data_IF_738561010595
#
_entry.id   IF_738561010595
#
_cell.length_a   1.000
_cell.length_b   1.000
_cell.length_c   1.000
_cell.angle_alpha   90.00
_cell.angle_beta   90.00
_cell.angle_gamma   90.00
#
_symmetry.space_group_name_H-M   'P 1'
#
loop_
_entity.id
_entity.type
_entity.pdbx_description
1 polymer ?
#
# COMPACT_ATOMS: atom_id res chain seq x y z
N UNK A 1 -14.78 -20.55 -77.72
CA UNK A 1 -13.79 -19.92 -76.66
C UNK A 1 -13.70 -20.05 -75.46
N UNK A 2 -12.85 -20.18 -74.91
CA UNK A 2 -12.65 -20.56 -73.20
C UNK A 2 -12.25 -19.59 -72.09
N UNK A 3 -12.71 -19.84 -70.85
CA UNK A 3 -12.50 -18.56 -69.87
C UNK A 3 -13.10 -19.06 -68.59
N UNK A 4 -12.87 -19.72 -67.89
CA UNK A 4 -13.35 -20.08 -66.56
C UNK A 4 -13.04 -18.86 -65.58
N UNK A 5 -14.10 -18.66 -64.75
CA UNK A 5 -13.87 -17.54 -63.82
C UNK A 5 -13.13 -18.00 -62.59
N UNK A 6 -11.97 -18.33 -62.11
CA UNK A 6 -11.60 -18.68 -60.98
C UNK A 6 -11.41 -17.82 -59.99
N UNK A 7 -12.66 -17.61 -58.95
CA UNK A 7 -12.86 -16.31 -58.30
C UNK A 7 -11.19 -16.51 -57.31
N UNK A 8 -10.57 -15.08 -57.34
CA UNK A 8 -9.24 -14.82 -56.39
C UNK A 8 -10.31 -13.84 -55.10
N UNK A 9 -9.53 -15.06 -54.10
CA UNK A 9 -9.63 -14.38 -52.91
C UNK A 9 -8.73 -13.56 -52.33
N UNK A 10 -8.87 -12.21 -52.83
CA UNK A 10 -7.99 -11.22 -52.09
C UNK A 10 -7.51 -11.09 -51.18
N UNK A 11 -6.63 -12.20 -50.19
CA UNK A 11 -5.67 -11.82 -49.38
C UNK A 11 -5.43 -10.63 -49.07
N UNK A 12 -5.84 -9.88 -48.17
CA UNK A 12 -5.33 -8.19 -48.25
C UNK A 12 -4.08 -8.37 -47.52
N UNK A 13 -3.11 -8.91 -47.78
CA UNK A 13 -1.51 -8.56 -47.18
C UNK A 13 -1.91 -7.27 -46.45
N UNK A 14 -2.38 -7.08 -45.17
CA UNK A 14 -2.04 -6.18 -44.19
C UNK A 14 -0.57 -6.15 -43.63
N UNK A 15 0.08 -5.40 -44.33
CA UNK A 15 2.06 -5.28 -44.18
C UNK A 15 1.90 -4.62 -42.36
N UNK A 16 2.24 -4.88 -41.60
CA UNK A 16 2.67 -4.52 -40.31
C UNK A 16 3.60 -2.98 -40.47
N UNK A 17 3.14 -1.98 -40.31
CA UNK A 17 3.72 -0.77 -39.81
C UNK A 17 5.07 -1.03 -39.04
N UNK A 18 6.14 -1.25 -40.03
CA UNK A 18 7.41 -0.84 -39.24
C UNK A 18 8.20 0.30 -38.84
N UNK A 19 8.29 -0.30 -37.63
CA UNK A 19 9.19 0.75 -37.01
C UNK A 19 10.79 1.37 -37.65
N UNK A 20 11.06 2.45 -37.14
CA UNK A 20 12.57 3.36 -37.79
C UNK A 20 13.41 2.33 -36.77
N UNK A 21 14.49 2.76 -37.80
CA UNK A 21 16.12 2.02 -37.13
C UNK A 21 16.36 3.12 -35.24
N UNK A 22 17.45 2.93 -34.62
CA UNK A 22 17.28 3.41 -33.28
C UNK A 22 17.71 5.06 -33.36
N UNK A 23 17.19 6.23 -32.94
CA UNK A 23 17.17 7.31 -32.67
C UNK A 23 17.18 8.43 -34.04
N UNK A 24 15.74 7.84 -34.75
CA UNK A 24 14.79 8.59 -36.00
C UNK A 24 13.85 8.44 -35.15
N UNK A 25 13.46 9.76 -35.32
CA UNK A 25 11.70 9.67 -35.13
C UNK A 25 11.17 9.40 -36.22
N UNK A 26 9.91 8.21 -36.05
CA UNK A 26 9.06 8.18 -37.29
C UNK A 26 8.24 9.40 -37.50
N UNK A 27 7.72 9.00 -38.67
CA UNK A 27 6.52 10.07 -39.49
C UNK A 27 5.13 9.57 -38.16
N UNK A 28 4.59 10.24 -37.86
CA UNK A 28 3.40 10.21 -37.26
C UNK A 28 2.37 9.40 -38.09
N UNK A 29 1.80 8.40 -37.35
CA UNK A 29 0.85 7.61 -38.04
C UNK A 29 -0.60 7.62 -36.80
N UNK A 30 -1.89 7.35 -37.79
CA UNK A 30 -3.04 8.18 -36.76
C UNK A 30 -3.39 6.05 -36.89
N UNK A 31 -3.38 5.86 -35.41
CA UNK A 31 -3.75 4.82 -35.45
C UNK A 31 -5.34 4.61 -35.44
N UNK A 32 -5.88 3.40 -35.72
CA UNK A 32 -6.99 3.04 -35.98
C UNK A 32 -7.25 1.65 -35.20
N UNK A 33 -8.51 1.37 -35.19
CA UNK A 33 -8.93 -0.02 -34.30
C UNK A 33 -8.93 -0.91 -35.56
N UNK A 34 -7.89 -2.09 -35.03
CA UNK A 34 -7.47 -3.25 -35.16
C UNK A 34 -6.08 -2.98 -36.30
N UNK A 35 -4.97 -2.18 -35.95
CA UNK A 35 -4.08 -1.87 -36.29
C UNK A 35 -3.26 -2.75 -35.52
N UNK A 36 -1.75 -3.28 -36.26
CA UNK A 36 -0.45 -4.26 -35.93
C UNK A 36 0.29 -3.66 -35.19
N UNK A 37 0.51 -3.25 -34.25
CA UNK A 37 1.93 -2.21 -33.84
C UNK A 37 3.06 -3.43 -33.35
N UNK A 38 4.24 -3.59 -34.14
CA UNK A 38 5.21 -4.05 -34.09
C UNK A 38 6.49 -3.62 -33.30
N UNK A 39 6.31 -3.72 -31.94
CA UNK A 39 7.75 -3.24 -31.22
C UNK A 39 8.88 -4.41 -30.77
N UNK A 40 9.97 -3.99 -31.55
CA UNK A 40 11.04 -5.07 -31.27
C UNK A 40 10.46 -6.73 -32.01
N UNK A 41 10.34 -7.78 -31.58
CA UNK A 41 9.96 -9.08 -31.53
C UNK A 41 8.53 -9.48 -31.05
N UNK A 42 8.05 -8.41 -30.50
CA UNK A 42 6.49 -8.59 -30.01
C UNK A 42 5.75 -7.82 -31.18
N UNK A 43 4.60 -8.39 -31.55
CA UNK A 43 3.53 -7.57 -32.03
C UNK A 43 2.23 -7.31 -31.49
N UNK A 44 1.54 -6.28 -31.27
CA UNK A 44 0.30 -5.80 -30.62
C UNK A 44 -0.53 -5.81 -31.61
N UNK A 45 -2.01 -6.17 -31.08
CA UNK A 45 -3.27 -5.71 -31.26
C UNK A 45 -3.82 -4.88 -30.78
N UNK A 46 -4.20 -3.70 -31.89
CA UNK A 46 -4.58 -2.21 -31.07
C UNK A 46 -5.95 -2.57 -31.25
N UNK A 47 -6.80 -2.40 -30.26
CA UNK A 47 -8.37 -2.34 -29.83
C UNK A 47 -8.60 -0.89 -29.82
N UNK A 48 -9.33 0.25 -30.87
CA UNK A 48 -8.87 1.77 -29.73
C UNK A 48 -10.68 1.84 -30.01
N UNK A 49 -11.47 2.61 -28.84
CA UNK A 49 -12.50 2.77 -28.82
C UNK A 49 -12.80 4.21 -28.45
N UNK A 50 -14.07 5.01 -29.34
CA UNK A 50 -14.18 6.12 -28.27
C UNK A 50 -15.75 6.12 -27.06
N UNK A 51 -15.27 6.47 -26.22
CA UNK A 51 -16.47 6.33 -25.30
C UNK A 51 -16.68 4.57 -24.91
N UNK A 52 -18.11 4.49 -24.81
CA UNK A 52 -18.44 3.35 -24.47
C UNK A 52 -18.99 1.98 -25.42
N UNK A 53 -18.25 2.32 -27.10
CA UNK A 53 -18.54 1.40 -28.08
C UNK A 53 -17.14 0.35 -27.95
N UNK A 54 -17.42 -0.85 -27.18
CA UNK A 54 -16.70 -2.12 -27.32
C UNK A 54 -16.61 -3.14 -28.92
N UNK A 55 -15.89 -3.64 -29.39
CA UNK A 55 -15.48 -4.43 -30.43
C UNK A 55 -16.38 -5.49 -30.17
N UNK A 56 -16.59 -6.66 -30.89
CA UNK A 56 -16.84 -8.07 -30.38
C UNK A 56 -15.99 -8.59 -29.74
N UNK A 57 -14.46 -8.40 -29.70
CA UNK A 57 -13.27 -8.91 -29.28
C UNK A 57 -13.49 -8.59 -27.83
N UNK A 58 -13.53 -7.28 -27.64
CA UNK A 58 -13.72 -6.55 -26.50
C UNK A 58 -14.39 -6.85 -25.29
N UNK A 59 -15.77 -6.71 -25.97
CA UNK A 59 -17.02 -7.52 -25.17
C UNK A 59 -17.21 -8.54 -24.75
N UNK A 60 -16.17 -9.85 -25.58
CA UNK A 60 -16.03 -11.23 -25.19
C UNK A 60 -15.01 -10.96 -24.54
N UNK A 61 -13.53 -10.61 -23.77
CA UNK A 61 -12.63 -10.71 -23.11
C UNK A 61 -13.01 -10.06 -21.67
N UNK A 62 -14.25 -9.39 -21.60
CA UNK A 62 -15.25 -8.82 -20.25
C UNK A 62 -14.39 -7.83 -20.21
N UNK A 63 -13.69 -7.31 -20.69
CA UNK A 63 -12.74 -6.01 -20.03
C UNK A 63 -14.01 -4.36 -20.72
N UNK A 64 -14.72 -4.55 -19.59
CA UNK A 64 -15.60 -3.66 -19.37
C UNK A 64 -14.31 -1.90 -18.97
N UNK A 65 -14.76 -1.36 -20.06
CA UNK A 65 -14.14 0.09 -19.34
C UNK A 65 -15.01 0.63 -18.44
N UNK A 66 -14.51 0.79 -17.36
CA UNK A 66 -15.25 1.46 -16.39
C UNK A 66 -14.51 2.98 -17.21
N UNK A 67 -15.75 3.49 -17.52
CA UNK A 67 -15.87 5.20 -18.21
C UNK A 67 -15.12 5.70 -17.61
N UNK A 68 -13.88 6.49 -17.83
CA UNK A 68 -13.57 7.86 -17.89
C UNK A 68 -14.22 7.85 -19.40
N UNK A 69 -15.30 9.05 -18.56
CA UNK A 69 -15.61 9.81 -19.60
C UNK A 69 -15.54 10.88 -19.82
N UNK A 70 -14.59 10.93 -21.31
CA UNK A 70 -13.68 12.42 -21.60
C UNK A 70 -15.17 13.63 -22.17
N UNK A 71 -14.68 14.61 -20.90
CA UNK A 71 -14.07 15.67 -22.13
C UNK A 71 -16.05 16.67 -21.51
N UNK A 72 -16.15 17.57 -20.55
CA UNK A 72 -16.67 18.61 -20.46
C UNK A 72 -16.96 19.09 -18.97
N UNK A 73 -16.19 20.22 -18.36
CA UNK A 73 -17.01 20.83 -17.05
C UNK A 73 -15.72 20.82 -16.16
N UNK A 74 -14.81 21.51 -15.79
CA UNK A 74 -14.23 22.11 -14.80
C UNK A 74 -15.24 23.12 -14.17
N UNK A 75 -16.03 22.15 -13.33
CA UNK A 75 -16.83 22.46 -11.62
C UNK A 75 -17.06 21.67 -10.26
N UNK A 76 -16.65 21.66 -9.59
CA UNK A 76 -17.11 20.97 -8.43
C UNK A 76 -16.41 19.38 -7.95
N UNK A 77 -15.06 19.25 -7.99
CA UNK A 77 -14.30 18.28 -7.31
C UNK A 77 -14.42 18.82 -5.88
N UNK A 78 -14.18 19.45 -5.14
CA UNK A 78 -14.44 20.11 -4.07
C UNK A 78 -15.73 19.52 -3.30
N UNK A 79 -16.79 19.62 -4.05
CA UNK A 79 -18.29 18.90 -4.14
C UNK A 79 -18.25 17.56 -3.87
N UNK A 80 -17.41 17.04 -4.63
CA UNK A 80 -17.82 15.23 -4.09
C UNK A 80 -16.91 14.45 -3.40
N UNK A 81 -15.48 15.31 -3.16
CA UNK A 81 -14.53 14.68 -2.03
C UNK A 81 -15.51 15.65 -0.68
N UNK A 82 -15.81 16.14 -0.53
CA UNK A 82 -16.76 17.09 0.55
C UNK A 82 -18.34 15.96 0.76
N UNK A 83 -19.14 15.44 -0.14
CA UNK A 83 -20.13 14.69 0.15
C UNK A 83 -19.14 13.26 0.56
N UNK A 84 -18.58 12.91 0.22
CA UNK A 84 -17.10 11.53 0.57
C UNK A 84 -17.56 11.82 1.83
N UNK A 85 -16.93 13.30 2.31
CA UNK A 85 -16.03 13.60 4.13
C UNK A 85 -17.65 13.53 4.96
N UNK A 86 -18.54 14.00 4.37
CA UNK A 86 -19.83 14.50 4.74
C UNK A 86 -20.29 12.99 5.03
N UNK A 87 -20.48 11.86 4.12
CA UNK A 87 -21.34 10.96 4.64
C UNK A 87 -20.41 9.95 5.09
N UNK A 88 -18.85 9.99 5.27
CA UNK A 88 -18.11 9.16 6.28
C UNK A 88 -17.99 9.29 7.57
N UNK A 89 -18.56 11.30 7.96
CA UNK A 89 -18.95 11.84 9.03
C UNK A 89 -20.50 10.85 9.44
N UNK A 90 -21.33 10.82 8.85
CA UNK A 90 -22.63 10.37 9.28
C UNK A 90 -22.31 9.19 9.79
N UNK A 91 -21.80 8.20 8.98
CA UNK A 91 -21.48 6.85 8.98
C UNK A 91 -20.97 6.94 10.44
N UNK A 92 -19.94 7.36 10.94
CA UNK A 92 -18.69 7.56 12.26
C UNK A 92 -19.40 7.88 13.35
N UNK A 93 -20.57 8.79 13.31
CA UNK A 93 -21.35 9.70 13.84
C UNK A 93 -22.46 8.30 14.23
N UNK A 94 -23.38 7.80 13.69
CA UNK A 94 -24.11 6.50 13.64
C UNK A 94 -23.70 5.37 13.86
N UNK A 95 -22.27 5.10 14.13
CA UNK A 95 -21.60 3.84 14.82
C UNK A 95 -20.48 4.07 16.13
N UNK A 96 -20.72 5.94 16.60
CA UNK A 96 -19.90 5.97 17.30
C UNK A 96 -18.26 5.93 17.50
N UNK A 97 -17.25 6.28 16.04
CA UNK A 97 -16.90 5.90 15.75
C UNK A 97 -15.80 7.41 15.56
N UNK A 98 -16.82 8.55 16.05
CA UNK A 98 -16.40 9.90 16.24
C UNK A 98 -15.02 9.82 17.20
N UNK A 99 -14.03 9.57 17.52
CA UNK A 99 -12.52 10.41 18.18
C UNK A 99 -12.76 11.72 17.42
N UNK A 100 -13.42 12.35 18.24
CA UNK A 100 -13.12 14.24 18.20
C UNK A 100 -12.56 14.46 19.80
N UNK A 101 -11.50 14.88 19.97
CA UNK A 101 -10.58 15.43 21.06
C UNK A 101 -11.05 15.96 21.87
N UNK A 102 -10.78 15.89 23.51
CA UNK A 102 -10.81 16.28 24.52
C UNK A 102 -12.23 15.71 25.11
N UNK A 103 -11.61 15.20 26.73
CA UNK A 103 -12.13 14.80 27.67
C UNK A 103 -13.36 16.39 27.74
N UNK A 104 -14.70 15.94 27.81
CA UNK A 104 -15.44 17.41 28.36
C UNK A 104 -16.87 16.62 28.35
N UNK A 105 -17.56 15.56 29.31
CA UNK A 105 -18.21 15.20 29.76
C UNK A 105 -19.23 14.55 29.11
N UNK A 106 -19.13 13.12 29.14
CA UNK A 106 -20.23 11.87 28.61
C UNK A 106 -18.70 10.86 27.95
N UNK A 107 -17.96 9.84 28.72
CA UNK A 107 -17.95 8.38 28.28
C UNK A 107 -19.24 8.05 27.69
N UNK A 108 -19.54 7.86 26.80
CA UNK A 108 -20.39 6.73 26.04
C UNK A 108 -20.94 5.44 27.05
N UNK A 109 -21.44 5.87 28.50
CA UNK A 109 -21.31 4.49 28.66
C UNK A 109 -21.97 3.63 27.59
N UNK A 110 -21.90 2.42 27.40
CA UNK A 110 -22.69 1.54 26.85
C UNK A 110 -24.19 1.75 27.54
N UNK A 111 -25.03 1.15 26.88
CA UNK A 111 -26.42 0.93 27.20
C UNK A 111 -26.43 0.66 28.50
N UNK A 112 -27.38 1.04 29.84
CA UNK A 112 -27.11 0.55 30.84
C UNK A 112 -27.62 -1.37 30.39
N UNK A 113 -28.20 -1.54 30.11
CA UNK A 113 -28.79 -3.05 29.37
C UNK A 113 -27.83 -3.62 28.34
N UNK A 114 -26.41 -2.87 28.19
CA UNK A 114 -25.27 -3.64 27.31
C UNK A 114 -24.35 -4.12 28.32
N UNK A 115 -24.82 -5.78 28.02
CA UNK A 115 -23.65 -6.31 28.71
C UNK A 115 -22.34 -6.36 27.15
N UNK A 116 -21.28 -6.42 27.71
CA UNK A 116 -19.58 -5.99 26.70
C UNK A 116 -19.40 -7.76 26.82
N UNK A 117 -20.14 -8.53 26.02
CA UNK A 117 -19.30 -10.27 25.82
C UNK A 117 -18.23 -10.17 24.97
N UNK A 118 -17.91 -9.37 24.78
CA UNK A 118 -16.47 -9.22 24.43
C UNK A 118 -15.46 -9.21 25.56
N UNK A 119 -15.18 -7.73 26.27
CA UNK A 119 -14.83 -8.03 27.46
C UNK A 119 -15.05 -9.45 28.45
N UNK A 120 -16.35 -9.95 28.67
CA UNK A 120 -16.21 -11.38 29.05
C UNK A 120 -15.25 -12.41 28.50
N UNK A 121 -15.27 -12.47 27.13
CA UNK A 121 -14.95 -12.89 26.40
C UNK A 121 -12.89 -12.70 26.91
N UNK A 122 -12.58 -11.65 26.78
CA UNK A 122 -11.52 -11.32 26.62
C UNK A 122 -10.61 -11.79 28.13
N UNK A 123 -11.87 -11.76 29.16
CA UNK A 123 -11.15 -12.32 30.53
C UNK A 123 -11.37 -13.50 30.48
N UNK A 124 -11.75 -14.32 30.11
CA UNK A 124 -12.11 -15.84 30.37
C UNK A 124 -11.40 -16.40 29.26
N UNK A 125 -10.78 -16.09 28.16
CA UNK A 125 -9.91 -16.68 26.65
C UNK A 125 -8.59 -15.88 26.68
N UNK A 126 -8.59 -14.62 26.55
CA UNK A 126 -7.51 -13.57 27.14
C UNK A 126 -6.86 -13.97 27.53
N UNK A 127 -5.89 -14.01 27.11
CA UNK A 127 -4.54 -13.74 27.97
C UNK A 127 -4.38 -12.93 28.59
N UNK A 128 -4.30 -12.39 29.69
CA UNK A 128 -4.22 -10.98 30.79
C UNK A 128 -2.56 -11.70 30.73
N UNK A 129 -1.43 -11.05 29.84
CA UNK A 129 -0.05 -11.19 29.84
C UNK A 129 0.32 -10.27 30.90
N UNK A 130 1.05 -10.87 32.17
CA UNK A 130 1.51 -10.41 33.12
C UNK A 130 2.54 -9.44 32.53
N UNK A 131 2.15 -8.25 33.63
CA UNK A 131 3.46 -7.44 33.25
C UNK A 131 5.11 -7.61 32.96
N UNK A 132 5.24 -8.94 33.33
CA UNK A 132 6.41 -9.10 33.39
C UNK A 132 6.72 -10.20 32.03
N UNK A 133 5.46 -10.14 31.15
CA UNK A 133 5.55 -10.97 29.99
C UNK A 133 6.27 -9.72 28.92
N UNK A 134 5.46 -8.61 29.66
CA UNK A 134 5.71 -7.14 28.83
C UNK A 134 7.39 -6.93 28.94
N UNK A 135 7.69 -7.41 27.87
CA UNK A 135 9.27 -7.30 27.86
C UNK A 135 10.20 -5.84 28.06
N UNK A 136 10.62 -5.40 28.74
CA UNK A 136 11.43 -4.27 28.18
C UNK A 136 12.76 -4.31 27.36
N UNK A 137 12.31 -5.23 26.21
CA UNK A 137 13.50 -5.35 25.16
C UNK A 137 13.19 -4.43 24.55
N UNK A 138 14.14 -3.66 24.39
CA UNK A 138 14.66 -2.56 23.43
C UNK A 138 14.21 -3.35 21.75
N UNK A 139 13.67 -2.24 21.13
CA UNK A 139 13.19 -2.94 19.60
C UNK A 139 14.25 -2.87 18.76
N UNK A 140 14.73 -4.32 18.30
CA UNK A 140 15.56 -4.77 17.60
C UNK A 140 15.88 -3.48 16.44
N UNK A 141 16.96 -3.01 16.49
CA UNK A 141 17.40 -2.19 14.67
C UNK A 141 18.16 -2.99 14.27
N UNK A 142 17.95 -2.37 12.92
CA UNK A 142 19.00 -2.95 12.02
C UNK A 142 20.91 -2.59 11.99
N UNK A 143 20.94 -1.44 13.01
CA UNK A 143 22.12 -0.69 12.94
C UNK A 143 22.90 -1.70 14.31
N UNK A 144 22.09 -1.99 15.14
CA UNK A 144 22.80 -2.36 16.17
C UNK A 144 22.59 -4.06 16.20
N UNK A 145 23.77 -4.95 16.39
CA UNK A 145 24.18 -6.33 16.60
C UNK A 145 23.14 -7.42 17.63
N UNK A 146 22.44 -7.76 17.42
CA UNK A 146 21.41 -9.24 18.77
C UNK A 146 22.89 -9.04 19.81
N UNK A 147 22.00 -9.01 21.08
CA UNK A 147 22.89 -9.15 22.34
C UNK A 147 22.79 -10.65 22.36
N UNK A 148 23.90 -11.29 23.10
CA UNK A 148 24.01 -12.15 23.63
C UNK A 148 23.18 -12.97 24.33
N UNK A 149 22.39 -12.10 25.15
CA UNK A 149 21.46 -12.40 26.05
C UNK A 149 20.01 -13.00 25.13
N UNK A 150 19.95 -12.81 24.08
CA UNK A 150 18.70 -12.63 23.26
C UNK A 150 18.74 -14.59 22.83
N UNK A 151 17.61 -15.08 23.23
CA UNK A 151 17.02 -16.42 22.83
C UNK A 151 17.41 -16.63 21.05
N UNK A 152 17.35 -16.47 20.36
CA UNK A 152 17.99 -16.31 18.85
C UNK A 152 18.98 -16.23 19.13
N UNK A 153 19.67 -15.72 19.26
CA UNK A 153 21.34 -15.33 19.49
C UNK A 153 22.06 -17.00 20.26
N UNK A 154 21.73 -17.07 21.36
CA UNK A 154 22.14 -18.17 22.03
C UNK A 154 21.89 -19.51 21.74
N UNK A 155 20.75 -19.84 20.73
CA UNK A 155 20.18 -20.29 19.59
C UNK A 155 21.18 -20.78 18.50
N UNK A 156 21.17 -19.99 17.76
CA UNK A 156 22.51 -19.93 16.43
C UNK A 156 23.80 -20.01 17.02
N UNK A 157 24.40 -19.89 18.06
CA UNK A 157 25.80 -19.91 19.05
C UNK A 157 26.21 -21.56 19.02
N UNK A 158 25.01 -22.20 19.70
CA UNK A 158 24.95 -23.87 20.02
C UNK A 158 25.15 -24.34 18.71
N UNK A 159 24.24 -23.81 17.49
CA UNK A 159 24.15 -24.56 15.90
C UNK A 159 25.64 -24.26 15.70
N UNK A 160 26.63 -23.56 16.08
CA UNK A 160 27.60 -23.15 15.82
C UNK A 160 27.81 -22.30 14.67
N UNK A 161 27.27 -21.39 14.91
CA UNK A 161 27.39 -20.01 14.36
C UNK A 161 27.89 -19.08 14.94
N UNK A 162 28.67 -18.24 14.75
CA UNK A 162 29.14 -17.18 15.46
C UNK A 162 29.31 -15.99 14.97
N UNK A 163 29.06 -14.45 15.70
CA UNK A 163 29.28 -13.20 15.07
C UNK A 163 29.68 -13.27 13.89
N UNK A 164 29.14 -12.82 12.90
CA UNK A 164 29.88 -11.84 11.44
C UNK A 164 29.86 -13.53 10.77
N UNK A 165 29.67 -14.62 10.98
CA UNK A 165 29.77 -15.69 10.18
C UNK A 165 28.30 -15.43 8.92
N UNK A 166 28.40 -16.09 7.71
CA UNK A 166 26.95 -16.14 7.55
C UNK A 166 26.53 -17.93 7.23
N UNK A 167 24.80 -17.69 7.08
CA UNK A 167 24.33 -18.73 7.41
C UNK A 167 24.26 -20.07 5.86
N UNK A 168 24.69 -21.21 5.76
CA UNK A 168 24.01 -21.95 5.04
C UNK A 168 25.25 -22.49 4.77
N UNK A 169 25.85 -24.15 3.89
CA UNK A 169 26.87 -24.66 3.56
C UNK A 169 27.63 -24.51 2.88
N UNK A 170 27.71 -23.27 2.38
CA UNK A 170 28.99 -22.37 1.80
C UNK A 170 29.78 -21.71 2.60
N UNK A 171 31.44 -22.12 2.97
CA UNK A 171 32.19 -21.92 3.67
C UNK A 171 32.07 -19.74 4.12
N UNK A 172 30.87 -19.70 4.74
CA UNK A 172 30.57 -18.09 5.29
C UNK A 172 30.60 -17.14 3.83
N UNK A 173 30.32 -17.81 2.80
CA UNK A 173 30.12 -17.07 1.78
C UNK A 173 28.81 -16.42 1.30
N UNK A 174 27.91 -16.42 2.29
CA UNK A 174 26.32 -16.26 2.22
C UNK A 174 26.57 -14.35 2.32
N UNK A 175 25.00 -14.00 2.72
CA UNK A 175 24.66 -12.95 3.27
C UNK A 175 25.08 -12.42 4.29
N UNK A 176 25.70 -11.83 4.74
CA UNK A 176 26.38 -11.69 6.73
C UNK A 176 25.50 -10.37 6.96
N UNK A 177 25.04 -9.43 6.22
CA UNK A 177 23.96 -8.19 7.03
C UNK A 177 22.94 -8.64 6.22
N UNK A 178 21.63 -7.95 7.00
CA UNK A 178 20.15 -7.61 6.42
C UNK A 178 19.71 -6.95 4.82
N UNK A 179 19.64 -7.53 4.41
CA UNK A 179 19.32 -6.43 2.59
C UNK A 179 18.26 -5.65 2.82
N UNK A 180 18.55 -4.13 3.38
CA UNK A 180 18.31 -3.00 3.09
C UNK A 180 17.00 -2.86 2.25
N UNK A 181 16.12 -2.50 2.66
CA UNK A 181 14.62 -2.32 1.62
C UNK A 181 14.17 -0.62 1.84
N UNK A 182 13.51 -0.47 0.52
CA UNK A 182 13.74 1.30 0.64
C UNK A 182 11.86 0.88 0.22
N UNK A 183 10.93 1.83 1.10
CA UNK A 183 9.64 2.40 0.92
C UNK A 183 9.67 3.86 -0.13
N UNK A 184 9.08 3.37 -0.92
CA UNK A 184 8.81 4.55 -2.28
C UNK A 184 7.24 5.26 -0.68
N UNK A 185 7.72 6.93 -1.32
CA UNK A 185 6.72 8.07 -0.77
C UNK A 185 5.20 7.81 -1.37
N UNK A 186 4.45 7.35 -1.07
CA UNK A 186 2.34 7.34 -1.42
C UNK A 186 2.53 6.33 -2.83
N UNK A 187 1.93 6.72 -3.57
CA UNK A 187 1.39 5.95 -4.78
C UNK A 187 2.48 5.96 -5.72
N UNK A 188 3.80 6.49 -5.72
CA UNK A 188 4.79 6.92 -6.56
C UNK A 188 5.42 6.16 -7.22
N UNK A 189 5.08 6.30 -9.17
CA UNK A 189 5.69 5.22 -9.26
C UNK A 189 6.76 4.77 -9.42
N UNK A 190 6.97 3.40 -10.49
CA UNK A 190 8.67 3.18 -10.61
C UNK A 190 9.33 4.05 -10.92
N UNK A 191 10.59 3.96 -10.97
CA UNK A 191 11.41 5.23 -11.78
C UNK A 191 10.95 6.61 -11.01
N UNK A 192 10.34 7.09 -10.44
CA UNK A 192 10.49 8.24 -9.86
C UNK A 192 10.90 8.46 -8.77
N UNK A 193 11.88 9.63 -9.17
CA UNK A 193 13.40 10.31 -9.06
C UNK A 193 13.35 10.41 -7.08
N UNK A 194 11.67 10.74 -6.58
CA UNK A 194 11.55 11.29 -5.46
C UNK A 194 12.19 9.98 -4.06
N UNK A 195 12.59 11.13 -2.95
CA UNK A 195 13.00 10.21 -2.01
C UNK A 195 12.30 8.82 -1.75
N UNK A 196 13.06 7.88 -1.78
CA UNK A 196 13.20 6.53 -1.49
C UNK A 196 13.40 6.70 0.48
N UNK A 197 12.24 6.46 1.17
CA UNK A 197 12.77 6.23 2.88
C UNK A 197 12.75 4.74 2.73
N UNK A 198 14.04 4.92 4.07
CA UNK A 198 14.17 3.62 4.07
C UNK A 198 13.42 3.03 5.02
N UNK A 199 12.83 1.75 5.22
CA UNK A 199 11.64 1.20 6.00
C UNK A 199 11.57 1.32 7.56
N UNK A 200 13.00 1.63 7.83
CA UNK A 200 13.19 1.49 9.21
C UNK A 200 12.77 3.05 9.69
N UNK A 201 13.41 4.09 8.53
CA UNK A 201 12.59 5.57 8.84
C UNK A 201 11.24 5.72 8.93
N UNK A 202 10.68 5.10 7.94
CA UNK A 202 9.29 5.18 7.73
C UNK A 202 8.34 4.44 9.05
N UNK A 203 8.87 3.23 9.25
CA UNK A 203 8.13 2.88 11.12
C UNK A 203 8.09 3.24 11.65
N UNK A 204 9.35 4.42 12.25
CA UNK A 204 9.45 5.56 13.28
C UNK A 204 8.55 6.45 13.21
N UNK A 205 8.37 6.69 11.55
CA UNK A 205 6.68 7.95 11.67
C UNK A 205 5.54 7.39 11.59
N UNK A 206 5.43 5.89 11.44
CA UNK A 206 3.59 5.33 11.16
C UNK A 206 3.20 5.05 12.36
N UNK A 207 3.72 5.15 13.81
CA UNK A 207 3.05 5.49 14.69
C UNK A 207 3.07 6.63 15.59
N UNK A 208 2.16 7.80 14.84
CA UNK A 208 1.81 8.45 16.09
C UNK A 208 2.44 9.26 16.81
N UNK A 209 3.86 9.54 16.49
CA UNK A 209 4.69 10.67 17.37
C UNK A 209 4.36 11.86 17.76
N UNK A 210 3.47 12.45 16.95
CA UNK A 210 2.65 13.60 17.64
C UNK A 210 1.85 13.14 18.65
N UNK A 211 1.05 12.47 18.76
CA UNK A 211 0.09 11.83 19.64
C UNK A 211 0.65 11.31 20.81
N UNK A 212 1.78 10.54 20.69
CA UNK A 212 2.03 10.31 21.74
C UNK A 212 2.88 11.29 22.55
N UNK A 213 3.94 12.01 22.24
CA UNK A 213 4.21 13.01 22.51
C UNK A 213 3.75 13.97 23.48
N UNK A 214 2.23 14.31 22.83
CA UNK A 214 1.37 14.80 23.45
C UNK A 214 0.43 14.23 24.64
N UNK A 215 0.19 12.92 24.58
CA UNK A 215 -0.37 11.87 25.74
C UNK A 215 0.82 12.14 27.05
N UNK A 216 1.68 12.20 26.51
CA UNK A 216 3.38 12.19 27.75
C UNK A 216 3.47 13.53 28.40
N UNK A 217 3.04 14.39 27.68
CA UNK A 217 3.11 15.53 28.34
C UNK A 217 2.00 16.27 29.17
N UNK A 218 0.86 15.25 28.75
CA UNK A 218 -0.62 15.61 29.67
C UNK A 218 -0.83 15.06 31.05
N UNK A 219 -0.07 13.85 30.92
CA UNK A 219 0.50 12.84 32.08
C UNK A 219 1.49 13.39 33.01
N UNK A 220 2.40 14.07 32.12
CA UNK A 220 3.49 14.69 33.62
C UNK A 220 2.60 16.02 33.78
N UNK A 221 1.66 16.73 32.79
CA UNK A 221 1.15 17.89 33.96
C UNK A 221 0.14 17.58 34.23
N UNK A 222 -0.99 16.02 34.78
CA UNK A 222 -1.92 15.73 35.04
C UNK A 222 -1.05 15.55 36.79
N UNK A 223 0.12 14.61 36.50
CA UNK A 223 0.95 14.03 38.11
C UNK A 223 1.33 15.47 38.79
N UNK A 224 1.81 16.42 37.86
CA UNK A 224 2.07 17.91 38.41
C UNK A 224 0.66 18.52 39.37
N UNK A 225 0.09 18.34 38.71
CA UNK A 225 -1.74 18.99 39.08
C UNK A 225 -2.12 17.93 40.67
N UNK A 226 -1.75 16.94 40.78
CA UNK A 226 -1.75 16.35 41.45
C UNK A 226 -1.10 16.10 42.73
N UNK A 227 0.08 16.42 42.79
CA UNK A 227 1.07 16.60 43.83
C UNK A 227 0.80 18.41 44.31
N UNK A 228 0.58 19.05 43.14
CA UNK A 228 0.34 20.80 43.75
C UNK A 228 -0.94 20.44 44.68
N UNK A 229 -2.42 19.49 44.29
CA UNK A 229 -3.62 19.20 45.21
C UNK A 229 -3.19 18.55 46.40
N UNK A 230 -1.95 17.87 46.75
CA UNK A 230 -1.44 17.21 47.73
C UNK A 230 -0.96 17.73 48.94
N UNK A 231 -0.25 19.21 48.20
CA UNK A 231 0.54 20.49 48.99
C UNK A 231 -0.32 21.37 49.63
N UNK A 232 -1.58 21.27 49.77
CA UNK A 232 -2.54 22.08 50.35
C UNK A 232 -3.77 21.27 51.27
#
# INVERSE_FOLDING_TARGET
MFGSLTDGLQTVEQLPLALPVPKEASKSYLLQHGDYLKIGGTSFLLHIHRGMASCSECSSMGISVVGAADGGGASNDESLEMQRRKGLNKLKKKYGLRLKDSFGDELHKLPENYTDKAAARRKRYGIELPQSAIRDDSPSTVNDPISSSNKGHQMLKKFGWKEGDSLGAAENKGITEPISTFIRSNKAGLGFSGSLQSLESANQRGRGGAGHNKMLKRYQDVVEKEKKRQRF
#
